data_IF_254651383371
#
_entry.id   IF_254651383371
#
_cell.length_a   1.000
_cell.length_b   1.000
_cell.length_c   1.000
_cell.angle_alpha   90.00
_cell.angle_beta   90.00
_cell.angle_gamma   90.00
#
_symmetry.space_group_name_H-M   'P 1'
#
loop_
_entity.id
_entity.type
_entity.pdbx_description
1 polymer ?
#
# COMPACT_ATOMS: atom_id res chain seq x y z
N UNK A 1 -11.04 -8.79 20.31
CA UNK A 1 -10.29 -10.38 19.14
C UNK A 1 -8.98 -10.55 19.81
N UNK A 2 -7.98 -11.84 19.79
CA UNK A 2 -6.76 -11.79 20.19
C UNK A 2 -6.16 -11.76 18.50
N UNK A 3 -5.09 -11.20 18.75
CA UNK A 3 -4.64 -10.90 17.15
C UNK A 3 -2.86 -11.07 17.14
N UNK A 4 -3.15 -11.98 16.53
CA UNK A 4 -1.15 -12.63 15.82
C UNK A 4 -0.75 -11.35 15.08
N UNK A 5 0.40 -10.88 14.75
CA UNK A 5 0.95 -9.58 13.84
C UNK A 5 1.99 -10.81 13.21
N UNK A 6 2.19 -10.93 11.85
CA UNK A 6 2.99 -11.51 11.60
C UNK A 6 3.87 -10.64 10.47
N UNK A 7 4.84 -9.37 10.95
CA UNK A 7 5.43 -8.49 10.16
C UNK A 7 5.75 -7.12 10.70
N UNK A 8 6.42 -6.50 10.52
CA UNK A 8 7.03 -5.19 11.59
C UNK A 8 7.22 -4.05 10.36
N UNK A 9 6.84 -4.39 9.00
CA UNK A 9 7.02 -3.52 8.35
C UNK A 9 5.90 -2.05 8.66
N UNK A 10 5.77 -1.32 7.37
CA UNK A 10 5.02 0.35 7.22
C UNK A 10 3.66 -0.23 7.62
N UNK A 11 3.00 -1.31 6.86
CA UNK A 11 1.80 -2.32 6.26
C UNK A 11 1.28 -2.53 8.18
N UNK A 12 2.36 -2.98 8.96
CA UNK A 12 2.18 -4.16 9.77
C UNK A 12 2.28 -3.08 11.27
N UNK A 13 3.28 -1.76 10.67
CA UNK A 13 2.93 -1.38 12.16
C UNK A 13 1.94 -0.44 12.22
N UNK A 14 1.93 0.51 11.22
CA UNK A 14 0.49 1.34 11.09
C UNK A 14 -1.13 0.72 11.45
N UNK A 15 -1.35 -0.57 11.06
CA UNK A 15 -2.15 -1.34 11.00
C UNK A 15 -2.36 -1.87 12.34
N UNK A 16 -1.21 -2.18 13.47
CA UNK A 16 -1.03 -2.82 14.22
C UNK A 16 -1.41 -1.28 15.76
N UNK A 17 -1.13 -0.32 15.04
CA UNK A 17 -1.40 0.58 16.09
C UNK A 17 -3.35 1.02 15.93
N UNK A 18 -3.49 1.09 14.77
CA UNK A 18 -4.82 0.79 14.33
C UNK A 18 -5.79 0.09 15.31
N UNK A 19 -5.55 -1.12 14.69
CA UNK A 19 -6.56 -2.44 15.66
C UNK A 19 -5.98 -2.20 17.31
N UNK A 20 -5.13 -1.72 18.03
CA UNK A 20 -4.74 -1.50 19.28
C UNK A 20 -5.86 0.19 19.47
N UNK A 21 -5.99 1.27 18.63
CA UNK A 21 -6.85 2.23 19.11
C UNK A 21 -8.38 1.71 19.12
N UNK A 22 -8.35 0.60 18.12
CA UNK A 22 -10.07 0.13 18.50
C UNK A 22 -10.44 -0.94 19.34
N UNK A 23 -9.45 -0.75 20.53
CA UNK A 23 -9.48 -1.73 21.26
C UNK A 23 -9.49 -3.45 20.94
N UNK A 24 -8.52 -3.56 20.04
CA UNK A 24 -8.32 -5.05 19.72
C UNK A 24 -7.02 -5.51 20.08
N UNK A 25 -7.04 -6.59 20.29
CA UNK A 25 -5.93 -7.37 21.52
C UNK A 25 -4.83 -7.78 20.78
N UNK A 26 -3.88 -6.43 20.45
CA UNK A 26 -2.51 -7.30 19.28
C UNK A 26 -1.79 -7.68 20.31
N UNK A 27 -1.43 -9.16 20.63
CA UNK A 27 -0.87 -9.97 21.23
C UNK A 27 0.45 -10.11 21.49
N UNK A 28 0.64 -10.68 20.10
CA UNK A 28 2.18 -10.78 19.74
C UNK A 28 2.51 -10.17 18.07
N UNK A 29 3.94 -9.96 18.11
CA UNK A 29 4.28 -9.38 16.71
C UNK A 29 5.49 -10.31 16.53
N UNK A 30 5.51 -10.70 15.10
CA UNK A 30 6.74 -11.55 14.95
C UNK A 30 7.57 -10.72 13.59
N UNK A 31 8.80 -11.11 13.42
CA UNK A 31 9.25 -10.56 12.42
C UNK A 31 10.91 -11.32 12.53
N UNK A 32 11.28 -11.22 11.27
CA UNK A 32 13.26 -12.09 11.13
C UNK A 32 14.45 -11.31 12.40
N UNK A 33 13.59 -10.38 12.05
CA UNK A 33 14.73 -9.08 13.26
C UNK A 33 14.21 -9.22 14.42
N UNK A 34 14.19 -9.49 15.16
CA UNK A 34 13.48 -8.92 16.75
C UNK A 34 13.97 -8.07 17.36
N UNK A 35 14.69 -6.97 17.24
CA UNK A 35 14.60 -5.94 17.64
C UNK A 35 13.70 -5.13 17.03
N UNK A 36 13.42 -4.81 15.20
CA UNK A 36 12.01 -4.72 14.53
C UNK A 36 10.87 -5.30 15.70
N UNK A 37 10.54 -6.49 15.96
CA UNK A 37 9.58 -7.07 16.74
C UNK A 37 9.00 -6.58 17.61
N UNK A 38 9.96 -6.29 18.68
CA UNK A 38 10.37 -5.71 19.82
C UNK A 38 9.77 -4.55 19.86
N UNK A 39 10.55 -3.24 18.65
CA UNK A 39 10.20 -1.64 19.04
C UNK A 39 8.85 -1.84 18.27
N UNK A 40 8.05 -2.65 17.49
CA UNK A 40 6.76 -2.80 17.27
C UNK A 40 5.62 -3.53 18.76
N UNK A 41 6.14 -4.13 18.88
CA UNK A 41 5.49 -5.01 20.26
C UNK A 41 5.32 -4.21 21.69
N UNK A 42 6.01 -3.25 21.60
CA UNK A 42 6.65 -2.50 22.85
C UNK A 42 5.52 -1.31 22.74
N UNK A 43 4.90 -0.58 21.44
CA UNK A 43 4.18 0.47 20.95
C UNK A 43 2.73 -0.37 21.32
N UNK A 44 2.60 -1.13 21.14
CA UNK A 44 0.99 -1.43 21.28
C UNK A 44 0.68 -2.56 22.30
N UNK A 45 1.64 -3.24 23.63
CA UNK A 45 1.56 -3.67 24.63
C UNK A 45 1.88 -5.15 24.33
N UNK A 46 2.68 -5.66 23.42
CA UNK A 46 2.31 -6.97 22.56
C UNK A 46 3.43 -7.92 23.08
N UNK A 47 3.64 -8.87 23.03
CA UNK A 47 5.46 -9.68 22.73
C UNK A 47 6.09 -9.87 21.40
N UNK A 48 7.01 -9.22 21.09
CA UNK A 48 7.81 -9.71 20.61
C UNK A 48 8.73 -10.25 20.11
N UNK A 49 8.56 -11.55 18.89
CA UNK A 49 9.50 -12.47 18.81
C UNK A 49 10.13 -12.65 17.25
N UNK A 50 11.03 -13.47 17.27
CA UNK A 50 11.31 -13.93 16.10
C UNK A 50 11.65 -15.31 15.75
N UNK A 51 11.07 -16.27 16.47
CA UNK A 51 11.07 -17.66 15.83
C UNK A 51 9.77 -17.79 15.91
N UNK A 52 9.27 -18.55 14.57
CA UNK A 52 7.94 -19.18 14.59
C UNK A 52 7.10 -19.99 15.30
N UNK A 53 8.35 -20.80 15.86
CA UNK A 53 7.72 -21.96 16.75
C UNK A 53 7.48 -21.35 17.92
N UNK A 54 7.40 -20.04 18.86
CA UNK A 54 7.31 -19.45 19.60
C UNK A 54 6.10 -19.08 19.62
N UNK A 55 5.57 -18.99 18.27
CA UNK A 55 4.13 -18.19 17.81
C UNK A 55 2.71 -18.56 19.20
N UNK A 56 2.16 -18.02 19.18
CA UNK A 56 0.79 -18.06 19.94
C UNK A 56 -0.52 -18.69 19.28
N UNK A 57 -0.24 -20.21 19.25
CA UNK A 57 -1.37 -21.06 19.20
C UNK A 57 -2.62 -20.94 18.55
N UNK A 58 -3.60 -20.14 19.73
CA UNK A 58 -4.86 -20.10 20.17
C UNK A 58 -5.43 -18.46 20.09
N UNK A 59 -4.93 -17.86 18.94
CA UNK A 59 -5.39 -16.23 18.48
C UNK A 59 -6.77 -16.56 17.85
N UNK A 60 -7.74 -15.30 17.35
CA UNK A 60 -8.97 -15.56 16.65
C UNK A 60 -8.33 -14.69 15.61
N UNK A 61 -6.83 -13.91 15.30
CA UNK A 61 -7.04 -13.42 14.10
C UNK A 61 -5.33 -13.65 13.86
N UNK A 62 -4.87 -14.12 13.02
CA UNK A 62 -3.28 -13.31 12.19
C UNK A 62 -3.48 -13.20 11.22
N UNK A 63 -2.63 -11.94 11.25
CA UNK A 63 -2.16 -11.05 9.85
C UNK A 63 -1.12 -10.94 10.00
N UNK A 64 -1.03 -11.61 8.41
CA UNK A 64 0.28 -11.64 7.89
C UNK A 64 0.85 -10.52 6.78
N UNK A 65 2.03 -9.46 7.53
CA UNK A 65 2.05 -8.41 6.62
C UNK A 65 3.62 -8.27 6.35
N UNK A 66 4.10 -9.37 6.07
CA UNK A 66 5.61 -9.31 5.18
C UNK A 66 5.68 -8.92 3.61
N UNK A 67 6.47 -9.19 3.28
CA UNK A 67 6.83 -8.94 1.72
C UNK A 67 6.11 -10.21 0.84
N UNK A 68 5.16 -10.10 0.15
CA UNK A 68 4.67 -10.82 -1.04
C UNK A 68 5.23 -12.66 -1.15
N UNK A 69 6.47 -11.95 -1.62
CA UNK A 69 7.08 -13.71 -1.45
C UNK A 69 7.37 -14.40 -0.77
N UNK A 70 7.62 -13.63 0.73
CA UNK A 70 7.55 -14.37 1.97
C UNK A 70 5.91 -14.76 3.08
N UNK A 71 5.12 -14.55 2.01
CA UNK A 71 3.75 -14.70 2.43
C UNK A 71 3.55 -16.48 2.77
N UNK A 72 3.70 -17.18 1.38
CA UNK A 72 3.81 -18.90 1.49
C UNK A 72 4.67 -19.51 2.58
N UNK A 73 5.92 -18.77 2.53
CA UNK A 73 6.76 -19.41 4.02
C UNK A 73 6.02 -19.06 5.12
N UNK A 74 5.53 -17.84 5.52
CA UNK A 74 5.15 -17.71 6.95
C UNK A 74 3.68 -18.75 6.78
N UNK A 75 3.00 -19.49 6.08
CA UNK A 75 1.88 -19.71 5.75
C UNK A 75 1.92 -21.13 6.36
N UNK A 76 2.92 -21.46 5.61
CA UNK A 76 3.29 -22.86 5.93
C UNK A 76 3.07 -23.36 7.45
N UNK A 77 3.90 -22.30 8.46
CA UNK A 77 4.11 -22.44 9.66
C UNK A 77 2.97 -21.90 10.73
N UNK A 78 1.40 -21.74 10.01
CA UNK A 78 0.09 -21.43 10.75
C UNK A 78 -0.42 -23.09 10.02
N UNK A 79 -0.29 -23.65 9.78
CA UNK A 79 -0.81 -25.14 9.15
C UNK A 79 -1.75 -25.72 10.50
N UNK A 80 -1.46 -25.17 11.97
CA UNK A 80 -1.84 -25.81 13.06
C UNK A 80 -3.07 -25.18 13.44
N UNK A 81 -2.84 -23.43 13.25
CA UNK A 81 -3.79 -22.65 14.15
C UNK A 81 -4.99 -22.98 13.49
N UNK A 82 -5.86 -22.43 14.58
CA UNK A 82 -7.78 -22.54 14.12
C UNK A 82 -8.70 -21.30 13.93
N UNK A 83 -7.50 -20.35 14.45
CA UNK A 83 -7.89 -18.83 14.15
C UNK A 83 -8.23 -18.61 12.50
N UNK A 84 -8.73 -17.22 11.71
CA UNK A 84 -8.64 -16.64 10.67
C UNK A 84 -7.04 -16.41 10.56
N UNK A 85 -6.61 -17.12 9.23
CA UNK A 85 -5.37 -16.22 8.51
C UNK A 85 -5.86 -15.42 7.04
N UNK A 86 -4.37 -14.17 7.70
CA UNK A 86 -5.21 -12.98 6.28
C UNK A 86 -3.94 -13.03 6.03
N UNK A 87 -3.56 -12.13 4.50
CA UNK A 87 -2.37 -11.65 4.47
C UNK A 87 -3.09 -10.15 3.94
N UNK A 88 -1.93 -8.50 3.91
CA UNK A 88 -2.35 -7.41 3.81
C UNK A 88 -1.68 -7.15 2.06
N UNK A 89 -1.56 -8.03 1.44
CA UNK A 89 -1.01 -8.28 -0.22
C UNK A 89 -2.33 -7.79 -1.29
N UNK A 90 -1.87 -6.52 -2.06
CA UNK A 90 -2.55 -6.20 -2.75
C UNK A 90 -2.74 -7.15 -4.42
N UNK A 91 -1.80 -8.29 -4.55
CA UNK A 91 -1.39 -9.07 -5.51
C UNK A 91 -1.47 -10.50 -5.52
N UNK A 92 -0.98 -10.69 -3.99
CA UNK A 92 -1.04 -12.14 -4.02
C UNK A 92 -2.48 -12.96 -3.41
N UNK A 93 -2.11 -14.53 -3.98
CA UNK A 93 -4.09 -14.77 -3.95
C UNK A 93 -4.28 -15.32 -2.86
N UNK A 94 -5.46 -15.24 -2.52
CA UNK A 94 -6.23 -16.07 -0.94
C UNK A 94 -5.48 -17.52 -1.13
N UNK A 95 -5.49 -18.07 -2.35
CA UNK A 95 -5.39 -19.35 -2.53
C UNK A 95 -3.52 -20.07 -1.91
N UNK A 96 -2.67 -18.97 -1.98
CA UNK A 96 -1.31 -19.27 -1.23
C UNK A 96 -1.95 -19.65 0.51
N UNK A 97 -2.93 -19.03 0.59
CA UNK A 97 -3.04 -19.36 2.43
C UNK A 97 -4.62 -20.21 2.74
N UNK A 98 -5.29 -20.29 1.59
CA UNK A 98 -5.95 -21.35 1.39
C UNK A 98 -5.80 -22.91 1.23
N UNK A 99 -4.66 -22.81 0.94
CA UNK A 99 -3.53 -24.15 0.03
C UNK A 99 -3.06 -25.14 1.73
N UNK A 100 -2.96 -23.75 2.72
CA UNK A 100 -2.37 -24.29 4.10
C UNK A 100 -2.86 -24.22 5.00
N UNK A 101 -4.26 -23.55 5.61
CA UNK A 101 -5.19 -23.34 6.44
C UNK A 101 -6.38 -23.46 5.86
N UNK A 102 -7.45 -23.74 7.16
CA UNK A 102 -8.95 -24.27 6.80
C UNK A 102 -9.55 -22.71 6.58
N UNK A 103 -8.80 -21.55 7.71
CA UNK A 103 -9.60 -20.60 7.69
C UNK A 103 -8.85 -19.49 7.15
N UNK A 104 -9.47 -18.73 5.98
CA UNK A 104 -8.31 -17.65 4.93
C UNK A 104 -9.27 -16.41 4.18
N UNK A 105 -8.16 -15.39 4.20
CA UNK A 105 -8.38 -14.49 3.71
C UNK A 105 -7.73 -13.48 3.35
N UNK A 106 -7.88 -11.93 3.02
CA UNK A 106 -7.30 -10.74 2.44
C UNK A 106 -7.39 -9.39 3.23
N UNK A 107 -7.09 -8.82 4.04
CA UNK A 107 -7.29 -7.97 4.76
C UNK A 107 -6.39 -7.23 4.01
N UNK A 108 -7.06 -6.02 3.07
CA UNK A 108 -5.69 -5.31 2.49
C UNK A 108 -6.21 -3.51 2.62
N UNK A 109 -5.37 -2.97 3.50
CA UNK A 109 -5.62 -1.32 3.42
C UNK A 109 -5.18 -1.12 2.70
N UNK A 110 -5.49 -0.14 1.46
CA UNK A 110 -4.65 0.68 0.28
C UNK A 110 -4.54 2.11 0.67
N UNK A 111 -3.35 1.89 1.72
CA UNK A 111 -3.01 3.31 1.36
C UNK A 111 -1.71 3.22 1.06
N UNK A 112 -0.76 4.38 1.18
CA UNK A 112 0.83 4.18 0.82
C UNK A 112 1.22 4.75 2.84
N UNK A 113 1.67 3.70 3.19
CA UNK A 113 2.38 3.62 4.58
C UNK A 113 3.43 3.96 4.88
N UNK A 114 3.97 5.14 5.54
CA UNK A 114 5.22 5.22 5.75
C UNK A 114 5.16 4.90 7.78
N UNK A 115 6.13 4.73 8.24
CA UNK A 115 6.42 4.38 10.07
C UNK A 115 6.36 5.66 10.59
N UNK A 116 7.20 6.29 9.96
CA UNK A 116 6.88 7.96 10.89
C UNK A 116 5.94 8.55 10.52
N UNK A 117 4.58 8.58 9.61
CA UNK A 117 3.50 9.13 9.60
C UNK A 117 2.50 8.83 10.10
N UNK A 118 1.29 9.22 10.82
CA UNK A 118 0.39 8.32 11.43
C UNK A 118 -0.63 8.79 10.57
N UNK A 119 -1.75 7.79 10.16
CA UNK A 119 -2.77 7.46 9.22
C UNK A 119 -3.92 7.17 9.87
N UNK A 120 -4.73 8.17 9.80
CA UNK A 120 -6.02 7.75 10.20
C UNK A 120 -6.80 7.12 9.23
N UNK A 121 -6.83 6.06 9.93
CA UNK A 121 -7.30 4.24 9.64
C UNK A 121 -8.66 4.53 9.04
N UNK A 122 -9.52 5.86 9.90
CA UNK A 122 -11.27 5.77 9.63
C UNK A 122 -11.59 5.88 8.01
N UNK A 123 -10.17 6.73 7.34
CA UNK A 123 -10.59 7.28 5.96
C UNK A 123 -9.53 5.96 5.01
N UNK A 124 -9.38 5.20 5.51
CA UNK A 124 -8.48 4.18 4.50
C UNK A 124 -9.31 3.01 3.94
N UNK A 125 -9.18 3.08 2.89
CA UNK A 125 -10.13 1.69 2.16
C UNK A 125 -9.86 0.21 2.52
N UNK A 126 -10.57 -0.68 3.01
CA UNK A 126 -10.35 -1.75 3.62
C UNK A 126 -11.20 -2.77 2.46
N UNK A 127 -9.63 -2.94 2.25
CA UNK A 127 -10.39 -4.36 0.48
C UNK A 127 -10.10 -5.63 1.38
N UNK A 128 -11.24 -6.29 0.96
CA UNK A 128 -11.53 -7.74 2.15
C UNK A 128 -12.33 -8.64 0.94
N UNK A 129 -11.57 -10.06 1.42
CA UNK A 129 -11.67 -11.27 0.83
C UNK A 129 -11.32 -12.03 1.73
N UNK A 130 -12.72 -13.21 1.74
CA UNK A 130 -12.16 -14.50 1.92
C UNK A 130 -13.23 -15.52 1.82
N UNK A 131 -12.18 -16.67 1.92
CA UNK A 131 -12.84 -18.27 1.88
C UNK A 131 -13.86 -18.79 1.85
N UNK A 132 -14.36 -17.74 2.86
CA UNK A 132 -16.05 -18.61 3.61
C UNK A 132 -16.56 -17.46 4.07
N UNK A 133 -18.22 -17.32 3.75
CA UNK A 133 -18.99 -16.54 4.67
C UNK A 133 -18.84 -16.24 5.98
N UNK A 134 -18.81 -17.05 6.79
CA UNK A 134 -18.46 -16.82 8.06
C UNK A 134 -16.62 -15.46 8.65
N UNK A 135 -15.72 -16.18 7.65
CA UNK A 135 -14.79 -15.51 7.44
C UNK A 135 -14.89 -14.15 7.17
N UNK A 136 -15.54 -13.80 5.85
CA UNK A 136 -16.00 -12.77 5.56
C UNK A 136 -16.50 -11.55 6.66
N UNK A 137 -17.64 -12.46 7.31
CA UNK A 137 -18.19 -11.49 8.41
C UNK A 137 -17.30 -11.28 9.53
N UNK A 138 -16.36 -12.13 10.04
CA UNK A 138 -14.85 -11.52 11.20
C UNK A 138 -14.14 -10.48 10.11
N UNK A 139 -13.85 -10.38 9.07
CA UNK A 139 -13.08 -9.23 8.41
C UNK A 139 -13.93 -8.36 8.54
N UNK A 140 -15.27 -8.23 7.90
CA UNK A 140 -16.15 -6.90 7.70
C UNK A 140 -16.61 -6.03 8.96
N UNK A 141 -16.76 -7.03 10.19
CA UNK A 141 -16.69 -6.93 11.41
C UNK A 141 -15.78 -5.60 11.84
N UNK A 142 -14.32 -6.55 11.47
CA UNK A 142 -13.69 -5.92 12.02
C UNK A 142 -13.33 -4.57 11.40
N UNK A 143 -13.26 -4.44 9.38
CA UNK A 143 -12.49 -3.63 9.21
C UNK A 143 -13.86 -2.03 9.24
N UNK A 144 -15.24 -2.73 9.71
CA UNK A 144 -15.74 -1.44 9.82
C UNK A 144 -16.15 -0.76 11.15
N UNK A 145 -15.07 -1.53 12.14
CA UNK A 145 -14.52 -0.66 13.37
C UNK A 145 -13.37 0.44 13.18
N UNK A 146 -13.26 -0.03 11.88
CA UNK A 146 -11.38 0.71 11.64
C UNK A 146 -11.38 1.91 10.34
N UNK A 147 -12.62 1.69 9.70
CA UNK A 147 -12.68 2.56 8.62
C UNK A 147 -14.02 2.23 8.24
N UNK A 148 -14.90 3.90 7.85
CA UNK A 148 -15.74 4.55 7.05
C UNK A 148 -15.53 3.65 5.64
N UNK A 149 -14.99 2.91 5.25
CA UNK A 149 -14.27 2.75 3.69
C UNK A 149 -14.03 1.58 4.14
N UNK A 150 -15.15 0.29 3.65
CA UNK A 150 -14.79 -1.06 3.07
C UNK A 150 -15.60 -1.63 2.19
N UNK A 151 -14.85 -2.46 1.57
CA UNK A 151 -14.70 -3.32 0.01
C UNK A 151 -14.51 -4.72 -0.18
N UNK A 152 -15.26 -4.97 -0.34
CA UNK A 152 -15.84 -6.83 -0.65
C UNK A 152 -14.93 -6.84 -2.04
N UNK A 153 -13.64 -7.41 -2.22
CA UNK A 153 -13.22 -7.54 -3.28
C UNK A 153 -12.52 -8.80 -3.63
N UNK A 154 -12.59 -9.52 -4.89
CA UNK A 154 -12.02 -11.08 -5.00
C UNK A 154 -10.56 -10.73 -5.60
N UNK A 155 -9.58 -11.61 -5.64
CA UNK A 155 -7.98 -11.34 -6.28
C UNK A 155 -8.00 -10.52 -7.58
N UNK A 156 -8.55 -10.74 -8.66
CA UNK A 156 -9.02 -10.28 -9.87
C UNK A 156 -9.23 -8.77 -9.92
N UNK A 157 -10.36 -8.34 -8.94
CA UNK A 157 -10.57 -6.84 -9.05
C UNK A 157 -9.23 -6.16 -8.19
N UNK A 158 -8.79 -7.12 -6.93
CA UNK A 158 -7.92 -6.46 -6.01
C UNK A 158 -6.79 -6.16 -6.89
N UNK A 159 -6.12 -7.46 -7.73
CA UNK A 159 -4.79 -7.18 -8.67
C UNK A 159 -4.98 -6.08 -9.42
N UNK A 160 -6.57 -5.94 -10.10
CA UNK A 160 -6.04 -4.55 -10.90
C UNK A 160 -6.64 -3.16 -10.37
N UNK A 161 -6.79 -3.20 -8.83
CA UNK A 161 -6.94 -2.02 -7.93
C UNK A 161 -5.63 -1.77 -7.81
N UNK A 162 -5.00 -2.62 -7.50
CA UNK A 162 -3.31 -2.34 -6.97
C UNK A 162 -2.79 -1.88 -8.07
N UNK A 163 -2.69 -2.31 -9.24
CA UNK A 163 -2.10 -1.96 -10.42
C UNK A 163 -2.05 -0.30 -10.67
N UNK A 164 -3.59 -0.14 -10.36
CA UNK A 164 -3.83 1.43 -10.25
C UNK A 164 -3.35 2.39 -9.12
N UNK A 165 -3.43 1.39 -8.05
CA UNK A 165 -3.00 2.28 -7.10
C UNK A 165 -1.24 2.86 -7.14
N UNK A 166 -0.70 2.42 -7.79
CA UNK A 166 1.02 2.03 -8.47
C UNK A 166 0.86 3.52 -9.36
N UNK A 167 -0.09 3.44 -10.18
CA UNK A 167 -0.27 4.75 -11.16
C UNK A 167 -0.65 5.81 -10.11
N UNK A 168 -1.07 5.81 -9.20
CA UNK A 168 -1.51 7.14 -8.72
C UNK A 168 -1.00 7.10 -7.49
N UNK A 169 -0.15 6.22 -6.77
CA UNK A 169 0.95 6.68 -5.97
C UNK A 169 2.21 6.27 -5.98
N UNK A 170 2.92 5.59 -6.92
CA UNK A 170 4.02 4.96 -6.59
C UNK A 170 4.59 5.86 -8.12
N UNK A 171 4.03 5.88 -9.10
CA UNK A 171 4.75 6.82 -10.26
C UNK A 171 4.92 8.59 -9.68
N UNK A 172 3.98 9.12 -9.36
CA UNK A 172 4.00 10.41 -8.86
C UNK A 172 4.86 10.50 -7.84
N UNK A 173 5.03 10.11 -7.24
CA UNK A 173 5.99 10.20 -5.86
C UNK A 173 7.41 10.19 -6.26
N UNK A 174 7.70 9.03 -7.62
CA UNK A 174 9.31 8.76 -8.44
C UNK A 174 9.21 10.14 -9.62
N UNK A 175 7.89 10.36 -10.09
CA UNK A 175 7.92 11.69 -11.00
C UNK A 175 8.10 13.07 -9.65
N UNK A 176 8.20 12.83 -8.95
CA UNK A 176 8.83 13.70 -7.60
C UNK A 176 10.03 14.06 -7.57
N UNK A 177 10.45 12.65 -7.17
CA UNK A 177 11.96 12.61 -7.60
C UNK A 177 12.84 12.89 -8.48
N UNK A 178 11.95 12.65 -9.32
CA UNK A 178 12.85 13.02 -11.37
C UNK A 178 12.72 14.90 -11.17
N UNK A 179 11.51 15.10 -10.80
CA UNK A 179 11.71 16.53 -10.76
C UNK A 179 12.80 17.26 -9.68
N UNK A 180 12.49 16.78 -8.84
CA UNK A 180 13.78 17.01 -7.56
C UNK A 180 15.41 17.09 -7.86
N UNK A 181 15.51 15.91 -8.97
CA UNK A 181 16.50 15.86 -9.32
C UNK A 181 17.38 16.93 -10.66
N UNK A 182 15.78 17.37 -11.30
CA UNK A 182 16.44 18.42 -12.30
C UNK A 182 16.24 19.72 -11.70
N UNK A 183 15.71 19.82 -10.64
CA UNK A 183 15.82 21.20 -10.07
C UNK A 183 17.15 21.92 -9.18
N UNK A 184 17.27 20.65 -8.65
CA UNK A 184 19.03 20.15 -7.72
C UNK A 184 20.34 20.81 -8.81
N UNK A 185 19.83 20.14 -9.58
CA UNK A 185 20.98 20.47 -11.02
C UNK A 185 21.36 21.36 -11.18
N UNK A 186 20.15 22.43 -11.00
CA UNK A 186 19.99 23.88 -11.62
C UNK A 186 19.93 24.80 -10.29
N UNK A 187 20.28 24.53 -9.18
CA UNK A 187 20.21 24.97 -8.37
C UNK A 187 18.68 25.65 -7.67
N UNK A 188 18.12 24.93 -7.86
CA UNK A 188 16.58 25.15 -7.39
C UNK A 188 16.36 23.97 -6.37
N UNK A 189 15.77 25.08 -5.30
CA UNK A 189 15.13 24.09 -4.17
C UNK A 189 13.88 23.35 -4.79
N UNK A 190 13.38 22.36 -4.28
CA UNK A 190 12.03 21.45 -4.41
C UNK A 190 11.08 21.91 -3.58
N UNK A 191 11.09 23.43 -2.39
CA UNK A 191 10.03 23.81 -2.02
C UNK A 191 9.30 24.59 -2.90
N UNK A 192 10.07 25.33 -4.39
CA UNK A 192 9.05 25.49 -5.17
C UNK A 192 8.12 24.88 -6.12
N UNK A 193 8.34 24.00 -5.85
CA UNK A 193 7.11 22.75 -6.70
C UNK A 193 6.29 22.61 -5.97
N UNK A 194 6.37 22.56 -4.45
CA UNK A 194 5.27 21.34 -3.69
C UNK A 194 4.05 21.96 -3.92
N UNK A 195 3.82 23.77 -3.90
CA UNK A 195 2.17 24.07 -4.17
C UNK A 195 1.54 23.35 -5.70
N UNK A 196 2.29 23.29 -6.38
CA UNK A 196 1.66 22.48 -7.62
C UNK A 196 1.78 21.12 -7.91
N UNK A 197 2.47 20.59 -6.90
CA UNK A 197 1.72 19.23 -6.55
C UNK A 197 0.42 18.92 -5.92
N UNK A 198 0.43 19.96 -4.94
CA UNK A 198 -0.80 19.81 -3.94
C UNK A 198 -1.97 20.11 -4.69
N UNK A 199 -1.58 21.57 -5.37
CA UNK A 199 -3.31 21.84 -6.94
C UNK A 199 -3.32 20.84 -7.49
N UNK A 200 -2.59 19.92 -7.83
CA UNK A 200 -2.42 18.59 -8.87
C UNK A 200 -3.22 17.50 -8.28
N UNK A 201 -2.84 17.22 -7.07
CA UNK A 201 -3.68 15.92 -6.54
C UNK A 201 -4.90 17.02 -5.69
N UNK A 202 -5.25 17.89 -5.60
CA UNK A 202 -6.46 18.39 -5.09
C UNK A 202 -7.86 18.75 -6.59
N UNK A 203 -7.07 18.84 -7.48
CA UNK A 203 -8.12 18.89 -9.20
C UNK A 203 -8.82 17.36 -9.32
N UNK A 204 -8.01 16.26 -9.00
CA UNK A 204 -8.64 15.10 -9.35
C UNK A 204 -9.80 14.59 -7.82
N UNK A 205 -9.91 15.62 -6.88
CA UNK A 205 -10.83 14.94 -5.70
C UNK A 205 -11.94 15.39 -5.86
N UNK A 206 -12.25 16.30 -6.87
CA UNK A 206 -13.60 16.95 -7.52
C UNK A 206 -13.92 16.62 -9.37
N UNK A 207 -12.97 16.11 -9.81
CA UNK A 207 -12.61 16.33 -10.93
C UNK A 207 -12.37 14.62 -11.76
N UNK A 208 -12.77 14.13 -12.73
CA UNK A 208 -11.98 12.74 -13.35
C UNK A 208 -10.72 13.50 -14.27
N UNK A 209 -9.27 12.73 -13.78
CA UNK A 209 -8.59 13.47 -14.24
C UNK A 209 -8.03 13.81 -16.02
N UNK A 210 -8.99 12.97 -17.06
CA UNK A 210 -8.70 13.19 -18.23
C UNK A 210 -9.28 15.13 -18.49
N UNK A 211 -10.68 15.73 -17.57
CA UNK A 211 -11.16 16.84 -17.39
C UNK A 211 -10.13 17.97 -17.21
N UNK A 212 -8.89 17.84 -16.25
CA UNK A 212 -8.21 18.24 -15.79
C UNK A 212 -6.64 18.25 -16.15
N UNK A 213 -6.28 17.79 -17.27
CA UNK A 213 -5.46 18.02 -17.80
C UNK A 213 -4.73 18.79 -18.72
N UNK A 214 -3.57 19.11 -18.52
CA UNK A 214 -2.79 20.88 -18.65
C UNK A 214 -1.79 20.17 -19.26
N UNK A 215 -1.04 21.35 -20.00
CA UNK A 215 0.36 21.20 -20.41
C UNK A 215 0.36 21.27 -21.99
N UNK A 216 1.86 21.34 -22.37
CA UNK A 216 2.29 21.66 -24.03
C UNK A 216 1.93 19.99 -24.73
N UNK A 217 1.77 19.06 -23.76
CA UNK A 217 1.82 17.54 -24.58
C UNK A 217 0.13 17.73 -24.94
N UNK A 218 -1.11 18.44 -24.04
CA UNK A 218 -2.16 17.80 -24.41
C UNK A 218 -2.81 19.11 -25.48
N UNK A 219 -1.96 19.91 -25.34
CA UNK A 219 -1.56 21.25 -26.54
C UNK A 219 -1.38 20.76 -28.32
N UNK A 220 -0.70 19.81 -27.77
CA UNK A 220 0.45 19.64 -28.78
C UNK A 220 1.35 20.60 -29.54
N UNK A 221 1.54 21.23 -28.42
CA UNK A 221 3.04 22.16 -28.62
C UNK A 221 4.01 21.34 -28.68
N UNK A 222 4.71 21.30 -30.00
CA UNK A 222 6.03 20.79 -30.63
C UNK A 222 7.15 21.74 -30.23
N UNK A 223 6.64 22.99 -30.02
CA UNK A 223 8.01 23.80 -29.92
C UNK A 223 8.88 23.53 -28.49
N UNK A 224 7.79 24.02 -27.41
CA UNK A 224 8.12 23.56 -26.08
C UNK A 224 8.56 22.13 -25.86
N UNK A 225 7.57 21.44 -26.24
CA UNK A 225 8.24 19.84 -26.44
C UNK A 225 9.61 19.28 -26.50
N UNK A 226 10.32 19.73 -27.99
CA UNK A 226 11.26 19.87 -28.12
C UNK A 226 12.44 20.55 -27.32
N UNK A 227 12.17 21.48 -26.76
CA UNK A 227 12.66 22.42 -25.87
C UNK A 227 13.01 21.83 -24.52
N UNK A 228 12.38 21.21 -24.36
CA UNK A 228 12.39 20.27 -23.25
C UNK A 228 13.09 19.00 -23.14
N UNK A 229 12.66 18.46 -24.93
CA UNK A 229 13.70 17.29 -24.66
C UNK A 229 15.32 17.53 -25.05
N UNK A 230 15.53 18.41 -25.66
CA UNK A 230 17.01 19.41 -25.63
C UNK A 230 17.48 18.82 -24.34
N UNK A 231 16.58 19.58 -23.59
CA UNK A 231 17.36 20.24 -21.64
C UNK A 231 17.85 18.93 -21.08
N UNK A 232 17.03 17.90 -21.89
CA UNK A 232 17.36 16.11 -20.80
C UNK A 232 18.07 15.26 -22.03
N UNK A 233 19.07 15.72 -22.74
CA UNK A 233 19.78 15.30 -23.50
C UNK A 233 21.32 14.42 -22.87
N UNK A 234 21.51 15.16 -21.86
CA UNK A 234 22.41 14.33 -20.66
C UNK A 234 22.00 13.39 -19.27
N UNK A 235 20.38 13.11 -19.82
CA UNK A 235 19.78 12.35 -19.48
C UNK A 235 18.79 11.31 -20.18
N UNK A 236 19.00 10.34 -20.58
CA UNK A 236 18.63 9.43 -21.83
C UNK A 236 17.20 8.78 -20.62
N UNK A 237 17.72 8.09 -19.77
CA UNK A 237 16.31 7.59 -19.13
C UNK A 237 15.31 8.98 -19.06
N UNK A 238 15.32 9.71 -18.08
CA UNK A 238 14.34 10.66 -18.18
C UNK A 238 14.02 11.85 -19.27
N UNK A 239 14.52 11.14 -20.30
CA UNK A 239 14.42 11.24 -21.44
C UNK A 239 13.17 10.85 -22.33
N UNK A 240 13.60 9.76 -22.07
CA UNK A 240 12.56 8.45 -22.73
C UNK A 240 11.28 8.72 -22.07
N UNK A 241 11.39 8.52 -20.48
CA UNK A 241 10.18 8.46 -19.43
C UNK A 241 9.53 10.31 -20.07
N UNK A 242 10.04 11.25 -20.35
CA UNK A 242 9.56 12.17 -20.59
C UNK A 242 8.86 12.45 -22.05
N UNK A 243 9.31 11.67 -23.12
CA UNK A 243 8.55 11.46 -24.14
C UNK A 243 7.35 10.49 -24.40
N UNK A 244 7.60 9.25 -23.28
CA UNK A 244 6.43 8.25 -23.39
C UNK A 244 5.28 8.87 -22.89
N UNK A 245 5.67 9.40 -21.19
CA UNK A 245 4.53 10.49 -20.56
C UNK A 245 3.69 10.98 -21.89
N UNK A 246 4.56 12.00 -22.57
CA UNK A 246 3.92 12.72 -23.38
C UNK A 246 3.29 12.84 -24.94
N UNK A 247 3.40 11.76 -25.30
CA UNK A 247 2.80 10.71 -25.87
C UNK A 247 1.42 10.22 -25.71
N UNK A 248 1.99 9.47 -24.52
CA UNK A 248 0.37 9.15 -23.72
C UNK A 248 -0.51 9.97 -23.62
N UNK A 249 0.02 11.58 -23.18
CA UNK A 249 -0.86 12.73 -22.84
C UNK A 249 -1.62 12.57 -24.09
N UNK A 250 -0.89 12.88 -25.70
CA UNK A 250 -1.43 12.97 -26.41
C UNK A 250 -2.52 12.42 -26.97
N UNK A 251 -2.59 10.97 -26.76
CA UNK A 251 -3.27 10.19 -27.28
C UNK A 251 -4.56 10.55 -26.47
N UNK A 252 -4.87 11.07 -25.69
CA UNK A 252 -5.98 11.61 -25.08
C UNK A 252 -7.02 12.63 -26.06
N UNK A 253 -6.39 13.00 -26.91
CA UNK A 253 -6.68 13.79 -27.73
C UNK A 253 -7.79 13.05 -28.87
N UNK A 254 -8.05 12.61 -28.68
CA UNK A 254 -9.46 11.44 -29.57
C UNK A 254 -10.41 11.70 -28.90
#
# INVERSE_FOLDING_TARGET
MKIVLLGSGNVATNLAKALKANGEDVIQVYSPNLDHARSLADLIGAVGINDLTELEQQADLYIISVKDDAIESVAKSLKHVTGLVVHTSGTTDIDILSSQVQHAGVFYPLQTFSKDREVLFENVPLCIEANGEKQFMILKNLAAKMSREVYELNGEKRKVLHLAAVFTCNFPNHLYALANKILSRNELDFEIIRPLIAETANKVMSNLPGDVQTGPAIRADESTLNKHLSMLTDMPELQNIYQTLSNSIKLTLK
#
